data_IF_852208558322
#
_entry.id   IF_852208558322
#
_cell.length_a   1.000
_cell.length_b   1.000
_cell.length_c   1.000
_cell.angle_alpha   90.00
_cell.angle_beta   90.00
_cell.angle_gamma   90.00
#
_symmetry.space_group_name_H-M   'P 1'
#
loop_
_entity.id
_entity.type
_entity.pdbx_description
1 polymer ?
#
# COMPACT_ATOMS: atom_id res chain seq x y z
N UNK A 1 -40.55 -28.49 -17.93
CA UNK A 1 -40.58 -27.47 -17.54
C UNK A 1 -39.38 -26.82 -16.96
N UNK A 2 -38.51 -27.94 -15.59
CA UNK A 2 -37.79 -28.08 -15.09
C UNK A 2 -36.45 -27.74 -16.10
N UNK A 3 -35.82 -28.26 -16.63
CA UNK A 3 -34.69 -27.84 -17.88
C UNK A 3 -34.51 -26.61 -18.46
N UNK A 4 -35.90 -25.84 -18.71
CA UNK A 4 -35.45 -24.44 -18.79
C UNK A 4 -34.98 -23.67 -18.23
N UNK A 5 -35.50 -23.94 -17.04
CA UNK A 5 -35.07 -23.16 -15.36
C UNK A 5 -33.78 -23.59 -14.90
N UNK A 6 -33.40 -24.50 -14.97
CA UNK A 6 -31.90 -25.20 -14.78
C UNK A 6 -31.04 -24.69 -15.72
N UNK A 7 -31.29 -24.62 -17.11
CA UNK A 7 -30.12 -23.36 -17.98
C UNK A 7 -30.16 -22.72 -18.02
N UNK A 8 -31.56 -22.08 -17.46
CA UNK A 8 -31.70 -20.22 -16.86
C UNK A 8 -30.44 -20.16 -16.23
N UNK A 9 -30.92 -20.97 -14.73
CA UNK A 9 -29.83 -20.39 -13.46
C UNK A 9 -28.41 -20.89 -13.99
N UNK A 10 -27.93 -21.85 -15.00
CA UNK A 10 -26.37 -22.20 -14.98
C UNK A 10 -25.77 -20.77 -15.63
N UNK A 11 -27.09 -20.47 -16.44
CA UNK A 11 -26.43 -18.85 -17.78
C UNK A 11 -26.02 -17.98 -16.89
N UNK A 12 -27.32 -17.55 -15.28
CA UNK A 12 -27.20 -16.62 -14.91
C UNK A 12 -26.21 -16.46 -13.84
N UNK A 13 -25.38 -17.61 -13.80
CA UNK A 13 -24.07 -18.02 -12.63
C UNK A 13 -23.34 -17.91 -13.43
N UNK A 14 -22.77 -18.39 -14.80
CA UNK A 14 -21.59 -18.50 -15.23
C UNK A 14 -21.40 -17.20 -16.44
N UNK A 15 -22.07 -16.30 -16.44
CA UNK A 15 -22.07 -15.11 -17.26
C UNK A 15 -21.51 -14.25 -16.17
N UNK A 16 -21.63 -13.98 -15.41
CA UNK A 16 -21.02 -13.41 -14.21
C UNK A 16 -19.58 -13.69 -13.65
N UNK A 17 -19.59 -14.71 -13.81
CA UNK A 17 -18.25 -15.85 -13.46
C UNK A 17 -16.86 -15.10 -14.90
N UNK A 18 -17.75 -15.57 -16.50
CA UNK A 18 -17.15 -15.63 -17.58
C UNK A 18 -16.52 -13.80 -17.55
N UNK A 19 -17.79 -13.27 -17.66
CA UNK A 19 -17.24 -11.72 -17.60
C UNK A 19 -16.54 -11.24 -16.18
N UNK A 20 -16.51 -11.86 -15.14
CA UNK A 20 -15.66 -11.36 -13.84
C UNK A 20 -14.53 -12.44 -14.06
N UNK A 21 -13.89 -13.14 -14.65
CA UNK A 21 -12.37 -13.96 -14.66
C UNK A 21 -12.13 -12.58 -16.43
N UNK A 22 -12.26 -12.60 -17.32
CA UNK A 22 -12.10 -11.87 -18.11
C UNK A 22 -11.69 -10.75 -17.53
N UNK A 23 -12.99 -9.89 -17.29
CA UNK A 23 -12.26 -8.46 -16.90
C UNK A 23 -11.31 -8.22 -15.30
N UNK A 24 -11.36 -9.64 -14.51
CA UNK A 24 -9.66 -9.87 -13.52
C UNK A 24 -8.97 -9.92 -14.41
N UNK A 25 -8.73 -10.79 -15.60
CA UNK A 25 -7.79 -11.22 -16.59
C UNK A 25 -7.39 -10.13 -17.15
N UNK A 26 -8.11 -9.46 -17.89
CA UNK A 26 -7.44 -8.20 -18.35
C UNK A 26 -6.68 -7.05 -17.58
N UNK A 27 -7.66 -6.93 -16.27
CA UNK A 27 -6.75 -6.43 -15.15
C UNK A 27 -5.59 -6.34 -14.81
N UNK A 28 -5.64 -7.75 -14.07
CA UNK A 28 -4.25 -8.29 -13.86
C UNK A 28 -3.26 -7.92 -15.28
N UNK A 29 -3.39 -8.32 -16.25
CA UNK A 29 -2.13 -8.05 -17.25
C UNK A 29 -2.18 -6.33 -17.65
N UNK A 30 -3.21 -5.52 -17.59
CA UNK A 30 -3.31 -3.93 -17.71
C UNK A 30 -2.21 -3.13 -16.22
N UNK A 31 -2.46 -3.78 -15.21
CA UNK A 31 -1.31 -3.77 -13.95
C UNK A 31 0.23 -3.93 -13.92
N UNK A 32 1.13 -3.17 -13.91
CA UNK A 32 2.14 -3.44 -13.82
C UNK A 32 2.61 -3.76 -12.72
N UNK A 33 2.51 -4.48 -11.65
CA UNK A 33 2.65 -4.74 -10.19
C UNK A 33 4.39 -4.94 -10.01
N UNK A 34 5.07 -4.42 -9.45
CA UNK A 34 6.44 -4.56 -9.11
C UNK A 34 6.44 -6.28 -8.19
N UNK A 35 7.84 -6.71 -8.22
CA UNK A 35 7.64 -7.70 -7.61
C UNK A 35 8.02 -7.23 -6.10
N UNK A 36 7.76 -7.69 -4.76
CA UNK A 36 7.64 -7.27 -3.41
C UNK A 36 9.29 -7.40 -2.87
N UNK A 37 9.90 -8.97 -3.73
CA UNK A 37 10.92 -8.70 -3.27
C UNK A 37 11.87 -7.96 -3.21
N UNK A 38 12.19 -7.16 -3.70
CA UNK A 38 12.96 -6.00 -3.63
C UNK A 38 12.87 -5.59 -2.24
N UNK A 39 11.69 -5.76 -1.03
CA UNK A 39 11.92 -4.98 0.04
C UNK A 39 12.99 -5.64 0.44
N UNK A 40 13.46 -7.08 0.35
CA UNK A 40 14.32 -7.46 1.08
C UNK A 40 15.64 -7.14 0.73
N UNK A 41 16.01 -6.96 -0.32
CA UNK A 41 17.35 -6.05 -0.68
C UNK A 41 16.69 -4.44 -0.65
N UNK A 42 16.07 -3.84 -0.06
CA UNK A 42 15.69 -2.75 0.03
C UNK A 42 16.54 -1.77 1.26
N UNK A 43 17.64 -0.98 1.03
CA UNK A 43 18.72 -0.20 1.40
C UNK A 43 18.22 1.58 1.67
N UNK A 44 17.85 1.32 2.73
CA UNK A 44 17.64 3.14 2.46
C UNK A 44 18.33 3.91 2.05
N UNK A 45 18.90 5.09 1.54
CA UNK A 45 19.81 5.94 0.83
C UNK A 45 20.28 6.73 2.48
N UNK A 46 21.53 6.02 2.39
CA UNK A 46 22.63 6.36 3.49
C UNK A 46 23.16 7.65 2.91
N UNK A 47 23.78 8.67 4.26
CA UNK A 47 24.81 9.40 4.01
C UNK A 47 26.15 8.93 3.71
N UNK A 48 27.02 9.71 2.72
CA UNK A 48 28.41 9.40 2.39
C UNK A 48 29.22 9.74 3.27
N UNK A 49 29.87 9.32 4.48
CA UNK A 49 30.75 10.18 5.15
C UNK A 49 32.16 10.09 4.72
N UNK A 50 33.09 11.44 5.19
CA UNK A 50 34.27 11.56 4.91
C UNK A 50 34.97 11.57 5.92
N UNK A 51 36.06 10.73 5.77
CA UNK A 51 36.98 11.03 7.19
C UNK A 51 38.44 11.51 6.92
N UNK A 52 39.08 11.86 7.96
CA UNK A 52 39.97 12.84 7.60
C UNK A 52 41.10 11.28 8.15
N UNK A 53 42.44 11.44 8.05
CA UNK A 53 43.45 10.73 8.14
C UNK A 53 43.62 10.03 9.55
N UNK A 54 43.04 11.00 10.80
CA UNK A 54 42.86 11.13 11.97
C UNK A 54 41.72 10.40 12.59
N UNK A 55 40.62 10.09 11.54
CA UNK A 55 39.22 9.13 12.06
C UNK A 55 38.31 10.31 12.27
N UNK A 56 38.99 11.58 12.16
CA UNK A 56 37.57 13.02 12.56
C UNK A 56 36.86 13.03 11.18
N UNK A 57 35.43 12.81 11.23
CA UNK A 57 34.31 13.22 10.67
C UNK A 57 34.32 15.22 9.64
N UNK A 58 35.07 14.85 8.19
CA UNK A 58 35.63 15.90 7.49
C UNK A 58 33.98 16.37 7.16
N UNK A 59 33.34 15.48 6.24
CA UNK A 59 32.19 15.65 5.53
C UNK A 59 30.94 14.76 5.68
N UNK A 60 30.05 15.22 5.78
CA UNK A 60 29.02 14.30 5.58
C UNK A 60 28.24 14.96 3.89
N UNK A 61 27.97 13.38 2.95
CA UNK A 61 27.36 13.99 2.09
C UNK A 61 25.85 13.15 1.60
N UNK A 62 24.59 14.03 1.39
CA UNK A 62 23.88 13.33 1.24
C UNK A 62 22.84 14.29 0.38
N UNK A 63 21.56 13.55 0.21
CA UNK A 63 20.22 14.29 -0.73
C UNK A 63 19.67 14.23 0.34
N UNK A 64 19.42 13.31 1.40
CA UNK A 64 18.37 13.65 2.34
C UNK A 64 19.17 12.50 3.71
N UNK A 65 19.04 13.15 4.46
CA UNK A 65 20.01 12.71 5.67
C UNK A 65 19.16 11.81 6.85
N UNK A 66 19.07 10.74 6.39
CA UNK A 66 18.50 9.12 7.46
C UNK A 66 19.59 8.67 8.01
N UNK A 67 19.27 8.95 9.19
CA UNK A 67 19.87 7.60 10.38
C UNK A 67 18.53 6.41 10.77
N UNK A 68 19.09 5.46 9.96
CA UNK A 68 17.94 4.48 10.39
C UNK A 68 18.33 3.53 11.52
N UNK A 69 16.68 4.00 12.10
CA UNK A 69 16.59 2.99 13.33
C UNK A 69 15.70 1.62 13.76
N UNK A 70 16.40 0.63 14.41
CA UNK A 70 15.05 -0.50 14.41
C UNK A 70 14.32 -0.02 15.25
N UNK A 71 12.55 -0.70 14.46
CA UNK A 71 11.92 -0.06 15.40
C UNK A 71 11.55 -0.80 17.00
N UNK A 72 12.43 -1.50 17.43
CA UNK A 72 12.59 -1.95 18.44
C UNK A 72 12.70 -0.37 19.61
N UNK A 73 13.49 0.19 18.95
CA UNK A 73 14.36 1.44 19.52
C UNK A 73 13.47 2.24 19.81
N UNK A 74 12.43 2.55 18.72
CA UNK A 74 11.72 3.72 18.92
C UNK A 74 10.41 4.22 19.94
N UNK A 75 10.44 4.56 20.61
CA UNK A 75 9.12 5.13 21.69
C UNK A 75 7.81 4.06 20.96
N UNK A 76 7.34 3.43 21.98
CA UNK A 76 5.67 3.23 21.69
C UNK A 76 4.78 4.08 21.38
N UNK A 77 5.23 5.70 22.13
CA UNK A 77 3.89 6.82 21.74
C UNK A 77 4.49 7.11 20.48
N UNK A 78 5.43 7.26 20.29
CA UNK A 78 5.75 7.47 18.38
C UNK A 78 5.23 6.76 17.46
N UNK A 79 5.64 5.51 17.66
CA UNK A 79 4.46 5.05 16.25
C UNK A 79 2.99 4.62 16.55
N UNK A 80 2.68 4.97 17.80
CA UNK A 80 1.19 4.69 18.20
C UNK A 80 0.69 6.69 17.54
N UNK A 81 1.58 7.47 17.83
CA UNK A 81 1.10 9.14 17.37
C UNK A 81 1.16 8.77 15.18
N UNK A 82 1.88 7.99 14.78
CA UNK A 82 2.02 7.86 13.34
C UNK A 82 0.97 7.12 12.75
N UNK A 83 0.55 5.57 13.20
CA UNK A 83 -0.66 5.30 13.45
C UNK A 83 -2.01 5.69 13.83
N UNK A 84 -2.38 6.40 14.91
CA UNK A 84 -3.14 7.87 14.82
C UNK A 84 -3.58 8.70 13.93
N UNK A 85 -2.30 9.18 13.22
CA UNK A 85 -2.77 10.13 12.51
C UNK A 85 -2.84 9.36 10.96
N UNK A 86 -2.15 8.86 10.05
CA UNK A 86 -2.12 8.24 9.12
C UNK A 86 -3.33 6.92 9.24
N UNK A 87 -3.44 5.64 9.95
CA UNK A 87 -4.20 4.62 9.62
C UNK A 87 -4.26 3.86 11.18
N UNK A 88 -5.64 4.67 11.52
CA UNK A 88 -5.97 4.21 12.81
C UNK A 88 -6.37 2.68 13.24
N UNK A 89 -6.14 2.28 12.03
CA UNK A 89 -7.35 0.62 12.32
C UNK A 89 -6.50 -0.10 11.61
N UNK A 90 -5.01 0.58 11.61
CA UNK A 90 -3.76 0.07 11.08
C UNK A 90 -3.68 -2.38 11.19
N UNK A 91 -3.55 -2.13 13.05
CA UNK A 91 -3.33 -3.86 13.27
C UNK A 91 -4.71 -4.60 12.89
N UNK A 92 -5.56 -3.42 12.35
CA UNK A 92 -7.28 -4.40 11.74
C UNK A 92 -7.82 -4.91 10.36
N UNK A 93 -6.94 -4.94 9.74
CA UNK A 93 -6.80 -4.77 7.98
C UNK A 93 -5.11 -4.92 7.75
N UNK A 94 -6.20 -6.06 6.18
CA UNK A 94 -4.38 -6.00 5.79
C UNK A 94 -4.43 -5.67 4.31
N UNK A 95 -3.91 -4.46 4.14
CA UNK A 95 -3.19 -3.21 3.39
C UNK A 95 -4.63 -2.63 2.97
N UNK A 96 -5.97 -2.63 3.16
CA UNK A 96 -6.79 -1.94 2.47
C UNK A 96 -7.54 -1.98 3.82
N UNK A 97 -8.15 -0.73 4.37
CA UNK A 97 -9.26 -0.13 5.26
C UNK A 97 -10.37 -0.09 4.36
N UNK A 98 -11.04 -0.83 4.11
CA UNK A 98 -12.67 -0.99 3.45
C UNK A 98 -13.48 0.06 4.26
N UNK A 99 -13.67 -0.01 5.61
CA UNK A 99 -14.53 0.96 6.54
C UNK A 99 -13.84 2.58 6.41
N UNK A 100 -12.98 2.74 6.16
CA UNK A 100 -12.05 4.00 6.33
C UNK A 100 -12.59 4.51 4.86
N UNK A 101 -12.58 3.55 3.89
CA UNK A 101 -12.94 3.66 2.36
C UNK A 101 -14.24 4.60 2.39
N UNK A 102 -15.10 3.66 2.86
CA UNK A 102 -16.78 4.29 3.50
C UNK A 102 -16.87 4.93 3.57
N UNK A 103 -16.13 5.42 4.80
CA UNK A 103 -16.49 6.51 5.96
C UNK A 103 -16.03 7.79 4.89
N UNK A 104 -14.47 7.97 4.50
CA UNK A 104 -14.34 9.24 4.01
C UNK A 104 -15.00 9.27 2.78
N UNK A 105 -15.52 8.11 2.20
CA UNK A 105 -15.85 8.57 1.00
C UNK A 105 -17.46 8.76 0.94
N UNK A 106 -18.27 8.53 1.73
CA UNK A 106 -19.37 9.49 2.37
C UNK A 106 -18.99 10.85 2.76
N UNK A 107 -18.46 11.14 3.89
CA UNK A 107 -18.19 12.44 4.65
C UNK A 107 -17.91 13.29 3.11
N UNK A 108 -16.75 12.83 2.18
CA UNK A 108 -16.08 13.66 0.77
C UNK A 108 -17.36 14.44 0.19
N UNK A 109 -18.73 13.27 0.29
CA UNK A 109 -19.67 13.53 -0.57
C UNK A 109 -20.36 14.46 -0.19
N UNK A 110 -20.94 14.24 1.56
CA UNK A 110 -21.51 15.60 2.42
C UNK A 110 -21.18 16.76 2.85
N UNK A 111 -19.78 16.83 2.25
CA UNK A 111 -19.25 18.24 2.52
C UNK A 111 -18.64 18.65 1.21
N UNK A 112 -19.08 17.80 -0.02
CA UNK A 112 -18.67 18.67 -1.67
C UNK A 112 -17.26 19.00 -1.48
N UNK A 113 -16.16 18.13 -0.96
CA UNK A 113 -15.05 18.17 -1.72
C UNK A 113 -14.27 17.34 -0.43
N UNK A 114 -12.95 17.02 -0.85
CA UNK A 114 -11.85 15.84 -0.25
C UNK A 114 -12.00 16.21 0.94
N UNK A 115 -12.08 15.91 2.29
CA UNK A 115 -11.54 16.53 3.23
C UNK A 115 -11.15 15.46 4.18
N UNK A 116 -10.80 14.03 3.67
CA UNK A 116 -10.53 12.49 4.21
C UNK A 116 -9.78 12.00 3.53
N UNK A 117 -8.67 11.32 3.95
CA UNK A 117 -8.16 10.22 3.09
C UNK A 117 -8.35 8.91 3.21
N UNK A 118 -8.40 8.03 2.96
CA UNK A 118 -8.56 6.60 3.04
C UNK A 118 -7.42 5.42 2.60
N UNK A 119 -6.05 6.09 2.44
CA UNK A 119 -4.86 5.79 2.31
C UNK A 119 -4.56 5.07 3.33
N UNK A 120 -3.79 3.76 3.31
CA UNK A 120 -2.89 3.23 4.55
C UNK A 120 -2.18 3.22 4.83
N UNK A 121 -1.21 2.68 6.27
CA UNK A 121 0.26 3.34 5.76
C UNK A 121 0.79 1.83 5.03
N UNK A 122 0.43 0.63 4.82
CA UNK A 122 1.10 0.01 3.62
C UNK A 122 0.49 0.13 2.23
N UNK A 123 -0.50 0.90 2.08
CA UNK A 123 -0.58 1.12 0.59
C UNK A 123 0.32 2.72 0.56
N UNK A 124 0.47 3.36 1.33
CA UNK A 124 1.70 4.57 1.56
C UNK A 124 3.27 4.07 1.31
N UNK A 125 3.58 2.86 1.94
CA UNK A 125 4.84 2.54 1.58
C UNK A 125 4.61 1.71 0.56
N UNK A 126 3.67 1.28 -0.32
CA UNK A 126 3.67 0.53 -1.49
C UNK A 126 4.24 1.79 -2.64
N UNK A 127 3.34 2.75 -2.73
CA UNK A 127 3.36 3.99 -3.60
C UNK A 127 4.85 4.40 -3.36
N UNK A 128 5.59 4.78 -2.24
CA UNK A 128 6.60 5.48 -1.78
C UNK A 128 7.64 4.54 -2.73
N UNK A 129 7.99 3.52 -2.33
CA UNK A 129 9.22 2.23 -2.80
C UNK A 129 9.10 1.76 -4.41
N UNK A 130 7.79 1.54 -4.81
CA UNK A 130 7.72 0.82 -6.01
C UNK A 130 6.75 1.28 -7.37
N UNK A 131 5.84 2.91 -6.92
CA UNK A 131 4.95 3.74 -7.84
C UNK A 131 5.56 5.19 -8.26
N UNK A 132 5.41 5.33 -9.41
CA UNK A 132 5.72 6.63 -9.70
C UNK A 132 4.69 7.98 -8.64
N UNK A 133 4.97 9.03 -8.87
CA UNK A 133 4.67 9.98 -8.03
C UNK A 133 3.24 10.32 -8.62
N UNK A 134 2.97 10.05 -10.01
CA UNK A 134 1.80 10.58 -10.52
C UNK A 134 0.64 10.37 -9.85
N UNK A 135 -0.36 10.59 -9.91
CA UNK A 135 -1.50 11.02 -9.12
C UNK A 135 -2.80 10.31 -10.34
N UNK A 136 -2.66 8.74 -10.57
CA UNK A 136 -3.52 8.01 -11.47
C UNK A 136 -4.76 7.00 -10.81
N UNK A 137 -5.57 7.09 -11.51
CA UNK A 137 -6.26 5.96 -10.69
C UNK A 137 -5.72 4.56 -10.96
N UNK A 138 -5.52 4.03 -12.09
CA UNK A 138 -4.12 2.86 -12.34
C UNK A 138 -3.36 2.37 -11.09
N UNK A 139 -2.57 3.69 -10.91
CA UNK A 139 -1.60 3.59 -9.78
C UNK A 139 -2.66 3.56 -8.08
N UNK A 140 -3.76 4.28 -8.51
CA UNK A 140 -4.45 3.55 -6.84
C UNK A 140 -4.67 2.00 -6.84
N UNK A 141 -4.98 1.19 -7.93
CA UNK A 141 -5.44 0.13 -8.00
C UNK A 141 -4.12 -0.37 -7.95
N UNK A 142 -2.65 0.24 -8.52
CA UNK A 142 -1.81 -1.04 -7.94
C UNK A 142 -1.31 -0.51 -6.70
N UNK A 143 -1.31 0.52 -5.94
CA UNK A 143 -1.39 0.29 -4.71
C UNK A 143 -1.64 -0.26 -3.95
N UNK A 144 -3.15 -0.68 -3.76
CA UNK A 144 -4.41 -1.59 -3.35
C UNK A 144 -3.34 -3.66 -3.44
N UNK A 145 -3.20 -3.50 -4.51
CA UNK A 145 -2.64 -4.46 -4.95
C UNK A 145 -1.26 -5.36 -4.61
N UNK A 146 -0.45 -4.30 -4.55
CA UNK A 146 0.81 -4.13 -3.65
C UNK A 146 0.37 -4.04 -2.54
N UNK A 147 -0.12 -3.36 -1.42
CA UNK A 147 -0.67 -3.64 -0.12
C UNK A 147 -0.73 -4.85 0.40
N UNK A 148 -1.95 -5.60 0.01
CA UNK A 148 -2.29 -7.16 -0.15
C UNK A 148 -1.08 -7.96 -0.40
N UNK A 149 -0.14 -7.80 -1.06
CA UNK A 149 0.42 -8.70 -1.77
C UNK A 149 1.93 -8.17 -0.02
N UNK A 150 2.14 -7.00 -0.12
CA UNK A 150 3.21 -7.02 1.24
C UNK A 150 2.90 -7.06 2.62
N UNK A 151 1.23 -6.89 2.66
CA UNK A 151 0.87 -8.13 4.05
C UNK A 151 0.39 -9.27 4.51
N UNK A 152 0.46 -9.74 3.32
CA UNK A 152 1.06 -11.49 3.03
C UNK A 152 2.26 -11.72 3.53
N UNK A 153 3.22 -11.13 3.31
CA UNK A 153 4.35 -11.23 2.88
C UNK A 153 5.05 -10.77 4.11
N UNK A 154 4.99 -9.62 4.97
CA UNK A 154 5.32 -9.26 6.09
C UNK A 154 4.52 -9.14 7.17
N UNK A 155 4.82 -9.04 8.43
CA UNK A 155 3.99 -8.97 9.72
C UNK A 155 3.87 -6.82 9.56
N UNK A 156 2.80 -6.68 10.74
CA UNK A 156 2.74 -5.16 11.00
C UNK A 156 3.87 -4.48 10.95
N UNK A 157 5.09 -5.05 12.05
CA UNK A 157 6.14 -4.65 12.93
C UNK A 157 7.13 -4.19 11.62
N UNK A 158 7.29 -5.12 10.90
CA UNK A 158 8.02 -5.09 9.58
C UNK A 158 7.79 -3.84 8.47
N UNK A 159 6.22 -4.24 8.49
CA UNK A 159 5.82 -2.59 7.63
C UNK A 159 5.96 -1.26 8.24
#
# INVERSE_FOLDING_TARGET
MYSKIIKFSILLILLPAIFGGSFGYGLVNYLEIPDIKQLESYKPKSATRLYADNDELFAELFIEKRIPIPITEMPNHLKYAFIAIEDVRFYKHFGIDVRSILRATLKNITRQGITEGASTITQQLARNLFLSPKKTFKRKIEEAALAIQIERAYSKDEI
#
